data_IF_163505058967
#
_entry.id   IF_163505058967
#
_cell.length_a   1.000
_cell.length_b   1.000
_cell.length_c   1.000
_cell.angle_alpha   90.00
_cell.angle_beta   90.00
_cell.angle_gamma   90.00
#
_symmetry.space_group_name_H-M   'P 1'
#
loop_
_entity.id
_entity.type
_entity.pdbx_description
1 polymer ?
#
# COMPACT_ATOMS: atom_id res chain seq x y z
N UNK A 1 -19.34 -22.05 -32.63
CA UNK A 1 -18.28 -21.21 -32.54
C UNK A 1 -18.47 -20.89 -31.04
N UNK A 2 -19.31 -21.45 -29.88
CA UNK A 2 -19.24 -21.08 -28.68
C UNK A 2 -17.41 -21.55 -28.29
N UNK A 3 -17.42 -22.80 -28.54
CA UNK A 3 -16.30 -23.39 -27.33
C UNK A 3 -15.15 -22.60 -27.35
N UNK A 4 -14.67 -21.98 -28.61
CA UNK A 4 -13.19 -20.57 -28.84
C UNK A 4 -13.44 -19.84 -28.21
N UNK A 5 -14.51 -19.24 -28.07
CA UNK A 5 -14.90 -17.86 -27.05
C UNK A 5 -14.88 -18.48 -25.52
N UNK A 6 -15.17 -19.41 -25.29
CA UNK A 6 -15.68 -20.05 -23.95
C UNK A 6 -13.78 -19.96 -23.49
N UNK A 7 -13.46 -20.77 -24.42
CA UNK A 7 -11.80 -21.29 -24.23
C UNK A 7 -10.80 -20.12 -24.11
N UNK A 8 -11.24 -19.30 -24.79
CA UNK A 8 -10.39 -17.35 -24.50
C UNK A 8 -10.80 -16.84 -22.84
N UNK A 9 -12.01 -16.74 -22.90
CA UNK A 9 -12.72 -16.46 -21.14
C UNK A 9 -11.83 -16.92 -20.39
N UNK A 10 -12.00 -18.41 -20.28
CA UNK A 10 -11.14 -19.32 -18.94
C UNK A 10 -10.12 -19.09 -19.33
N UNK A 11 -9.04 -19.06 -20.21
CA UNK A 11 -7.56 -18.78 -20.30
C UNK A 11 -7.48 -17.01 -19.23
N UNK A 12 -8.45 -16.53 -19.77
CA UNK A 12 -8.09 -15.34 -19.47
C UNK A 12 -8.55 -15.21 -17.74
N UNK A 13 -9.13 -15.78 -17.34
CA UNK A 13 -9.59 -15.47 -16.11
C UNK A 13 -8.20 -16.44 -15.12
N UNK A 14 -8.26 -17.57 -15.82
CA UNK A 14 -6.94 -18.42 -15.21
C UNK A 14 -5.77 -17.82 -15.30
N UNK A 15 -5.19 -16.79 -15.83
CA UNK A 15 -4.12 -15.91 -16.57
C UNK A 15 -4.09 -14.69 -15.01
N UNK A 16 -5.50 -14.27 -14.62
CA UNK A 16 -5.55 -13.01 -14.11
C UNK A 16 -5.97 -13.95 -12.42
N UNK A 17 -5.97 -14.85 -12.26
CA UNK A 17 -5.95 -15.85 -10.93
C UNK A 17 -4.35 -16.03 -10.53
N UNK A 18 -3.50 -16.41 -11.88
CA UNK A 18 -2.31 -16.68 -11.38
C UNK A 18 -1.53 -15.62 -11.03
N UNK A 19 -1.61 -14.81 -11.78
CA UNK A 19 -0.99 -13.36 -11.33
C UNK A 19 -1.47 -13.00 -9.94
N UNK A 20 -2.15 -12.61 -9.48
CA UNK A 20 -2.70 -12.45 -7.96
C UNK A 20 -1.86 -13.11 -6.85
N UNK A 21 -1.48 -14.51 -7.14
CA UNK A 21 -0.55 -15.47 -6.68
C UNK A 21 1.02 -14.70 -6.48
N UNK A 22 1.41 -14.21 -7.21
CA UNK A 22 2.99 -13.53 -7.85
C UNK A 22 2.62 -11.91 -6.98
N UNK A 23 1.59 -11.46 -6.42
CA UNK A 23 1.54 -10.10 -5.83
C UNK A 23 2.02 -9.95 -4.46
N UNK A 24 3.21 -9.36 -4.17
CA UNK A 24 3.92 -9.03 -3.02
C UNK A 24 4.20 -7.42 -2.44
N UNK A 25 5.02 -7.09 -1.29
CA UNK A 25 4.74 -6.14 -0.86
C UNK A 25 5.92 -5.34 -2.15
N UNK A 26 6.86 -5.64 -2.82
CA UNK A 26 7.53 -4.94 -4.06
C UNK A 26 6.53 -3.68 -5.35
N UNK A 27 4.67 -4.60 -5.25
CA UNK A 27 4.21 -4.14 -5.84
C UNK A 27 3.71 -3.05 -5.21
N UNK A 28 4.10 -2.94 -3.86
CA UNK A 28 2.76 -1.39 -2.95
C UNK A 28 3.92 -0.45 -3.76
N UNK A 29 3.57 1.19 -4.24
CA UNK A 29 4.04 2.24 -4.44
C UNK A 29 3.67 3.34 -3.25
N UNK A 30 4.88 4.00 -3.30
CA UNK A 30 5.11 5.39 -2.51
C UNK A 30 4.91 6.40 -2.90
N UNK A 31 3.99 7.42 -3.01
CA UNK A 31 4.27 8.13 -4.07
C UNK A 31 3.91 9.96 -3.16
N UNK A 32 4.36 10.77 -3.43
CA UNK A 32 4.38 12.01 -2.68
C UNK A 32 4.02 13.34 -3.75
N UNK A 33 3.19 14.36 -3.16
CA UNK A 33 3.27 15.35 -4.07
C UNK A 33 2.52 16.42 -3.66
N UNK A 34 2.94 18.03 -3.71
CA UNK A 34 2.50 18.88 -3.07
C UNK A 34 1.00 19.44 -2.81
N UNK A 35 -0.34 19.15 -2.14
CA UNK A 35 -1.26 19.35 -2.13
C UNK A 35 -1.75 20.77 -1.68
N UNK A 36 -0.79 21.56 -1.22
CA UNK A 36 -1.32 23.15 -0.48
C UNK A 36 -0.21 23.42 0.09
N UNK A 37 -0.39 24.24 1.13
CA UNK A 37 0.45 25.61 2.49
C UNK A 37 -0.85 25.40 3.59
N UNK A 38 -0.19 25.06 5.12
CA UNK A 38 -0.42 25.15 6.29
C UNK A 38 0.65 25.80 6.90
N UNK A 39 0.50 27.21 7.60
CA UNK A 39 1.31 27.65 8.62
C UNK A 39 2.61 28.02 7.50
N UNK A 40 2.48 28.63 6.65
CA UNK A 40 3.71 28.70 5.82
C UNK A 40 4.42 27.59 5.56
N UNK A 41 4.15 26.94 5.70
CA UNK A 41 4.75 25.38 5.10
C UNK A 41 3.88 24.40 4.28
N UNK A 42 4.29 23.84 3.19
CA UNK A 42 3.90 22.55 2.35
C UNK A 42 3.45 21.68 3.05
N UNK A 43 2.08 21.21 2.61
CA UNK A 43 1.51 20.31 2.87
C UNK A 43 1.73 19.10 1.88
N UNK A 44 2.07 17.71 2.37
CA UNK A 44 2.33 16.47 1.21
C UNK A 44 1.39 15.42 1.46
N UNK A 45 1.28 15.43 0.36
CA UNK A 45 -0.10 14.55 0.28
C UNK A 45 0.76 13.34 -0.24
N UNK A 46 0.72 12.18 0.82
CA UNK A 46 1.64 10.59 0.37
C UNK A 46 0.37 9.86 -0.20
N UNK A 47 0.79 8.83 -1.20
CA UNK A 47 -0.41 8.16 -1.50
C UNK A 47 0.74 6.75 -1.88
N UNK A 48 -0.05 5.52 -1.03
CA UNK A 48 0.56 4.53 -0.39
C UNK A 48 -0.57 3.50 -2.01
N UNK A 49 -0.03 3.25 -2.59
CA UNK A 49 -1.05 2.25 -3.56
C UNK A 49 -0.68 0.35 -3.33
N UNK A 50 -1.71 -0.59 -2.64
CA UNK A 50 -1.55 -1.91 -2.74
C UNK A 50 -2.31 -2.12 -4.45
N UNK A 51 -1.35 -2.67 -4.99
CA UNK A 51 -2.27 -3.21 -5.97
C UNK A 51 -2.84 -4.77 -5.91
N UNK A 52 -2.51 -4.89 -4.95
CA UNK A 52 -2.71 -6.43 -4.51
C UNK A 52 -4.38 -6.60 -4.33
N UNK A 53 -5.04 -7.92 -4.67
CA UNK A 53 -6.63 -8.15 -4.37
C UNK A 53 -6.55 -8.25 -2.80
N UNK A 54 -5.33 -8.38 -2.02
CA UNK A 54 -6.05 -8.70 -0.53
C UNK A 54 -5.16 -7.60 0.19
N UNK A 55 -5.54 -7.19 1.56
CA UNK A 55 -5.04 -6.16 2.27
C UNK A 55 -3.99 -6.22 2.77
N UNK A 56 -2.71 -4.81 2.57
CA UNK A 56 -1.71 -4.80 3.26
C UNK A 56 -1.80 -4.42 4.29
N UNK A 57 -1.28 -5.57 5.48
CA UNK A 57 -1.47 -4.89 6.70
C UNK A 57 -0.32 -4.90 7.10
N UNK A 58 -0.03 -4.11 8.72
CA UNK A 58 1.38 -4.02 9.52
C UNK A 58 2.65 -3.13 8.67
N UNK A 59 2.17 -2.78 7.85
CA UNK A 59 2.79 -1.38 6.98
C UNK A 59 3.76 -0.99 8.07
N UNK A 60 5.10 -1.17 7.79
CA UNK A 60 6.37 0.18 8.61
C UNK A 60 6.81 1.01 7.23
N UNK A 61 7.46 1.98 7.57
CA UNK A 61 7.59 3.04 6.92
C UNK A 61 9.19 3.43 7.78
N UNK A 62 10.44 3.96 6.82
CA UNK A 62 11.28 4.24 7.59
C UNK A 62 11.16 5.67 7.48
N UNK A 63 10.97 6.06 8.90
CA UNK A 63 10.55 7.83 8.97
C UNK A 63 11.64 8.35 10.41
N UNK A 64 12.68 8.17 10.04
CA UNK A 64 14.12 8.41 10.84
C UNK A 64 14.07 10.05 10.81
N UNK A 65 13.82 10.71 11.84
CA UNK A 65 13.91 12.33 11.90
C UNK A 65 12.50 12.71 11.42
N UNK A 66 11.56 11.92 10.95
CA UNK A 66 10.18 12.31 10.70
C UNK A 66 9.50 13.16 11.85
N UNK A 67 9.20 14.03 11.59
CA UNK A 67 8.53 15.44 12.60
C UNK A 67 7.40 15.67 11.37
N UNK A 68 6.01 16.19 11.79
CA UNK A 68 5.20 17.40 11.07
C UNK A 68 4.76 18.56 12.29
N UNK A 69 4.80 19.63 11.80
CA UNK A 69 3.94 20.51 12.02
C UNK A 69 2.55 20.65 12.38
N UNK A 70 2.07 19.20 11.86
CA UNK A 70 0.80 19.13 12.26
C UNK A 70 0.28 17.49 12.57
N UNK A 71 -0.19 17.30 13.30
CA UNK A 71 -0.21 15.62 14.14
C UNK A 71 -0.63 14.73 12.83
N UNK A 72 -0.31 13.69 12.84
CA UNK A 72 -0.41 12.66 12.00
C UNK A 72 -1.12 11.49 12.46
N UNK A 73 -2.71 11.87 12.62
CA UNK A 73 -2.88 10.37 13.42
C UNK A 73 -2.96 9.19 12.62
N UNK A 74 -2.68 8.83 11.57
CA UNK A 74 -2.71 7.17 10.80
C UNK A 74 -1.18 7.17 10.89
N UNK A 75 -0.50 7.80 12.05
CA UNK A 75 1.38 6.59 11.91
C UNK A 75 1.18 6.88 13.15
N UNK A 76 2.28 5.45 14.04
CA UNK A 76 2.36 5.16 15.09
C UNK A 76 3.85 5.23 15.01
N UNK A 77 4.91 6.49 15.79
CA UNK A 77 6.32 6.28 15.31
C UNK A 77 7.15 5.40 16.83
N UNK A 78 7.57 4.78 16.21
CA UNK A 78 8.83 3.88 17.48
C UNK A 78 9.80 4.05 16.94
N UNK A 79 10.19 4.76 17.70
CA UNK A 79 11.91 5.31 17.30
C UNK A 79 11.93 5.83 15.45
N UNK A 80 13.12 4.93 14.96
CA UNK A 80 12.85 5.07 13.39
C UNK A 80 11.95 4.16 12.98
N UNK A 81 11.28 3.73 12.91
CA UNK A 81 9.84 3.14 12.49
C UNK A 81 8.62 3.97 12.39
N UNK A 82 7.28 3.98 11.71
CA UNK A 82 6.42 4.79 11.74
C UNK A 82 5.21 3.19 11.48
N UNK A 83 4.63 3.09 12.36
CA UNK A 83 3.57 1.84 11.76
C UNK A 83 2.46 2.49 11.46
N UNK A 84 1.75 1.81 10.15
CA UNK A 84 0.53 2.18 9.79
C UNK A 84 -0.60 2.07 10.54
N UNK A 85 -1.34 2.37 11.11
CA UNK A 85 -2.69 2.30 11.85
C UNK A 85 -3.61 1.82 11.12
N UNK A 86 -3.33 1.76 9.61
CA UNK A 86 -5.30 1.24 8.87
C UNK A 86 -4.40 0.13 8.26
N UNK A 87 -5.27 -0.87 7.76
CA UNK A 87 -4.57 -1.88 6.20
C UNK A 87 -5.16 -0.96 5.12
N UNK A 88 -4.33 -1.55 4.39
CA UNK A 88 -4.70 -0.23 2.87
C UNK A 88 -5.23 -1.79 1.86
N UNK A 89 -6.06 -1.76 1.41
CA UNK A 89 -6.61 -2.29 0.41
C UNK A 89 -7.15 -1.21 -0.89
N UNK A 90 -6.44 -1.52 -2.04
CA UNK A 90 -6.06 -0.62 -2.99
C UNK A 90 -5.13 1.15 -2.60
N UNK A 91 -5.77 1.77 -2.88
CA UNK A 91 -5.17 3.52 -2.55
C UNK A 91 -5.71 4.15 -1.25
N UNK A 92 -4.42 4.16 -0.34
CA UNK A 92 -4.52 4.51 1.28
C UNK A 92 -3.87 6.37 0.50
N UNK A 93 -4.48 7.49 1.40
CA UNK A 93 -3.73 8.86 1.07
C UNK A 93 -3.97 9.12 2.72
N UNK A 94 -2.30 9.91 3.20
CA UNK A 94 -2.69 10.36 4.51
C UNK A 94 -1.74 11.83 3.64
N UNK A 95 -1.55 13.08 4.94
CA UNK A 95 -1.10 13.93 4.60
C UNK A 95 0.08 14.55 5.54
N UNK A 96 0.97 14.98 5.63
CA UNK A 96 1.70 15.73 6.55
C UNK A 96 2.30 17.34 6.06
N UNK A 97 3.16 18.06 7.19
CA UNK A 97 3.20 19.36 6.98
C UNK A 97 4.62 19.70 7.44
N UNK A 98 5.41 19.73 6.26
CA UNK A 98 6.90 20.24 6.39
C UNK A 98 7.44 20.76 5.43
N UNK A 99 8.90 21.40 5.91
CA UNK A 99 9.18 22.76 4.30
C UNK A 99 9.64 21.48 3.51
N UNK A 100 10.30 20.31 3.32
CA UNK A 100 10.44 19.48 2.27
C UNK A 100 9.66 18.48 2.15
N UNK A 101 9.96 17.54 1.02
CA UNK A 101 9.14 16.19 1.05
C UNK A 101 10.24 15.03 1.42
N UNK A 102 9.52 14.96 2.85
CA UNK A 102 10.59 13.52 3.81
C UNK A 102 10.11 12.40 3.22
N UNK A 103 11.91 11.75 3.28
CA UNK A 103 11.92 10.24 2.41
C UNK A 103 11.44 9.30 3.34
N UNK A 104 9.96 9.08 2.98
CA UNK A 104 9.28 7.85 3.74
C UNK A 104 9.82 6.59 2.36
N UNK A 105 10.19 5.76 3.03
CA UNK A 105 10.41 4.21 2.89
C UNK A 105 9.63 2.88 2.75
N UNK A 106 8.89 2.32 2.23
CA UNK A 106 8.67 0.94 3.01
C UNK A 106 9.16 -0.16 2.96
N UNK A 107 9.47 -0.33 4.52
CA UNK A 107 10.72 -1.42 4.81
C UNK A 107 9.94 -2.98 4.88
N UNK A 108 8.73 -2.94 5.88
CA UNK A 108 7.96 -4.54 5.54
C UNK A 108 6.66 -3.88 5.58
N UNK A 109 5.79 -4.97 5.90
CA UNK A 109 4.24 -5.34 5.59
C UNK A 109 3.94 -6.33 5.38
N UNK A 110 2.74 -6.82 5.32
CA UNK A 110 2.16 -8.16 4.92
C UNK A 110 0.77 -8.33 4.21
N UNK A 111 0.98 -8.72 3.03
CA UNK A 111 -0.06 -9.11 2.09
C UNK A 111 -0.97 -10.40 3.05
N UNK A 112 -2.59 -10.07 3.17
CA UNK A 112 -2.65 -11.18 3.92
C UNK A 112 -4.06 -11.62 3.30
N UNK A 113 -3.41 -13.01 2.70
CA UNK A 113 -3.44 -14.52 2.09
C UNK A 113 -4.39 -15.26 2.91
N UNK A 114 -5.49 -16.00 2.39
CA UNK A 114 -6.08 -17.09 2.99
C UNK A 114 -5.54 -18.19 2.01
N UNK A 115 -4.85 -19.03 3.12
CA UNK A 115 -3.94 -20.24 2.60
C UNK A 115 -4.68 -21.35 3.56
N UNK A 116 -4.92 -22.86 2.38
CA UNK A 116 -5.71 -24.12 2.89
C UNK A 116 -4.51 -25.01 1.82
N UNK A 117 -4.37 -25.52 2.86
CA UNK A 117 -2.78 -26.85 1.96
C UNK A 117 -1.96 -26.04 1.12
N UNK A 118 -1.44 -25.16 1.44
CA UNK A 118 -0.49 -24.48 1.06
C UNK A 118 -0.93 -23.39 -0.70
N UNK A 119 -1.92 -23.50 -0.79
CA UNK A 119 -2.80 -22.98 -1.96
C UNK A 119 -3.30 -21.54 -1.41
N UNK A 120 -3.23 -20.41 -2.34
CA UNK A 120 -3.77 -19.02 -1.67
C UNK A 120 -4.85 -19.08 -2.14
N UNK A 121 -6.19 -19.61 -1.29
CA UNK A 121 -7.69 -19.51 -1.56
C UNK A 121 -8.20 -17.94 -1.89
N UNK A 122 -7.62 -17.27 -1.27
CA UNK A 122 -8.60 -15.80 -1.58
C UNK A 122 -7.87 -15.02 -0.25
N UNK A 123 -8.47 -14.23 0.31
CA UNK A 123 -8.04 -13.04 1.76
C UNK A 123 -8.31 -13.17 2.72
N UNK A 124 -7.58 -12.62 3.83
CA UNK A 124 -7.86 -13.03 4.91
C UNK A 124 -7.92 -11.49 5.82
#
# INVERSE_FOLDING_TARGET
MACKFLCHLIIFAIITFVVQGLCGLDNVTLQQSKSGMVQNKPVWKVTLMNPCRCPLTNLKLSCTGFQSVVPVDTLTKTGDVCLLKKDILGTFVFTYVWDTSFELKVISGTIKFKVVNGTITGCT
#
